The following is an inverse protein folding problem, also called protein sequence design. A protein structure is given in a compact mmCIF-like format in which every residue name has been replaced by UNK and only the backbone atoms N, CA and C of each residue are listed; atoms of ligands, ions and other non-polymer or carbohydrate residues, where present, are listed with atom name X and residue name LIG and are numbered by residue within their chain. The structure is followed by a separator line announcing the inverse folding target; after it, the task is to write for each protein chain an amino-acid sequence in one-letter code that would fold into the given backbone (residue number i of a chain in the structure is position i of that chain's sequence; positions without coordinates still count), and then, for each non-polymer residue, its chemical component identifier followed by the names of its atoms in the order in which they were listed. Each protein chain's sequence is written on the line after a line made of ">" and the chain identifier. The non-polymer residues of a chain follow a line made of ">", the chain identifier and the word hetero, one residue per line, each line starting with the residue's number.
data_IF_695656636824
#
_entry.id   IF_695656636824
#
_cell.length_a   1.000
_cell.length_b   1.000
_cell.length_c   1.000
_cell.angle_alpha   90.00
_cell.angle_beta   90.00
_cell.angle_gamma   90.00
#
_symmetry.space_group_name_H-M   'P 1'
#
loop_
_entity.id
_entity.type
_entity.pdbx_description
1 polymer ?
#
# COMPACT_ATOMS: atom_id res chain seq x y z
N UNK A 1 -11.56 23.49 -3.28
CA UNK A 1 -10.64 21.81 -3.12
C UNK A 1 -10.24 21.86 -1.78
N UNK A 2 -10.81 20.36 -1.73
CA UNK A 2 -10.55 19.82 -0.10
C UNK A 2 -9.17 20.03 0.52
N UNK A 3 -9.17 20.39 1.70
CA UNK A 3 -8.07 20.75 2.75
C UNK A 3 -8.14 19.84 3.93
N UNK A 4 -7.35 19.62 4.87
CA UNK A 4 -7.20 19.54 6.22
C UNK A 4 -6.40 20.27 6.85
N UNK A 5 -7.10 21.24 7.98
CA UNK A 5 -6.69 21.77 9.22
C UNK A 5 -5.70 20.42 10.24
N UNK A 6 -5.07 20.95 10.84
CA UNK A 6 -4.21 20.34 12.19
C UNK A 6 -3.96 21.37 13.40
N UNK A 7 -4.75 21.36 14.27
CA UNK A 7 -4.15 22.34 15.19
C UNK A 7 -3.68 21.30 16.37
N UNK A 8 -2.11 21.29 16.47
CA UNK A 8 -1.00 20.71 17.43
C UNK A 8 -1.24 20.58 18.47
N UNK A 9 -0.30 19.96 19.50
CA UNK A 9 -0.51 19.76 20.98
C UNK A 9 -1.30 18.98 21.75
N UNK A 10 -1.91 18.15 21.30
CA UNK A 10 -2.69 17.33 22.17
C UNK A 10 -2.35 15.84 21.79
N UNK A 11 -2.39 14.86 23.00
CA UNK A 11 -2.10 13.70 23.01
C UNK A 11 -2.76 12.95 22.72
N UNK A 12 -2.68 12.25 22.24
CA UNK A 12 -3.97 10.88 21.45
C UNK A 12 -4.03 9.64 22.48
N UNK A 13 -4.99 10.06 22.57
CA UNK A 13 -5.38 8.82 23.77
C UNK A 13 -7.05 7.75 23.24
N UNK A 14 -6.89 6.58 23.30
CA UNK A 14 -8.13 6.20 22.83
C UNK A 14 -8.02 5.01 22.02
N UNK A 15 -9.05 4.15 21.44
CA UNK A 15 -8.77 3.06 20.44
C UNK A 15 -9.23 3.67 18.98
N UNK A 16 -8.28 2.80 17.68
CA UNK A 16 -8.65 3.30 16.78
C UNK A 16 -8.44 1.83 15.84
N UNK A 17 -9.35 1.20 14.85
CA UNK A 17 -9.90 0.29 13.66
C UNK A 17 -9.14 0.32 12.93
N UNK A 18 -8.43 -0.32 12.24
CA UNK A 18 -7.28 -0.31 11.34
C UNK A 18 -8.61 -1.35 10.37
N UNK A 19 -8.47 -0.44 9.20
CA UNK A 19 -9.25 -0.40 7.88
C UNK A 19 -8.12 -1.96 7.50
N UNK A 20 -8.95 -2.15 5.83
CA UNK A 20 -8.44 -3.58 5.11
C UNK A 20 -7.28 -2.96 4.29
N UNK A 21 -6.22 -3.38 3.96
CA UNK A 21 -4.83 -2.98 3.80
C UNK A 21 -5.09 -2.57 2.24
N UNK A 22 -4.78 -1.35 1.95
CA UNK A 22 -5.21 -0.57 0.42
C UNK A 22 -4.10 -1.78 -0.55
N UNK A 23 -3.01 -2.24 -0.22
CA UNK A 23 -1.96 -2.56 -0.95
C UNK A 23 -2.01 -4.30 -1.32
N UNK A 24 -3.42 -4.57 -0.88
CA UNK A 24 -3.78 -6.09 -0.68
C UNK A 24 -5.14 -5.72 -1.51
N UNK A 25 -5.92 -5.06 -1.06
CA UNK A 25 -7.05 -5.14 -2.21
C UNK A 25 -7.42 -4.80 -3.31
N UNK A 26 -6.24 -4.38 -3.59
CA UNK A 26 -6.05 -3.87 -5.01
C UNK A 26 -5.69 -5.23 -6.05
N UNK A 27 -5.00 -5.71 -5.76
CA UNK A 27 -4.44 -6.85 -6.39
C UNK A 27 -5.69 -8.09 -6.15
N UNK A 28 -6.12 -8.07 -5.22
CA UNK A 28 -7.29 -8.88 -4.77
C UNK A 28 -8.17 -8.70 -5.84
N UNK A 29 -8.94 -7.32 -5.65
CA UNK A 29 -10.16 -7.15 -6.75
C UNK A 29 -9.61 -7.42 -8.58
N UNK A 30 -8.25 -7.64 -8.46
CA UNK A 30 -7.88 -7.45 -9.85
C UNK A 30 -8.18 -9.24 -9.96
N UNK A 31 -7.62 -10.06 -9.19
CA UNK A 31 -7.49 -11.75 -9.26
C UNK A 31 -9.43 -12.36 -9.36
N UNK A 32 -10.42 -11.49 -9.06
CA UNK A 32 -11.35 -11.33 -9.24
C UNK A 32 -11.98 -11.49 -10.67
N UNK A 33 -10.93 -11.38 -11.20
CA UNK A 33 -11.10 -11.30 -12.98
C UNK A 33 -10.70 -12.65 -14.00
N UNK A 34 -10.21 -13.65 -12.78
CA UNK A 34 -9.93 -14.88 -13.23
C UNK A 34 -11.05 -16.25 -12.59
N UNK A 35 -12.06 -15.74 -11.54
CA UNK A 35 -12.96 -16.49 -11.18
C UNK A 35 -14.08 -16.84 -12.28
N UNK A 36 -15.07 -18.21 -12.09
CA UNK A 36 -15.80 -18.44 -13.21
C UNK A 36 -17.02 -18.88 -12.15
N UNK A 37 -17.28 -17.60 -11.46
CA UNK A 37 -18.85 -17.15 -10.61
C UNK A 37 -18.07 -16.02 -9.65
N UNK A 38 -19.21 -15.74 -9.08
CA UNK A 38 -19.21 -14.62 -7.84
C UNK A 38 -18.43 -14.57 -6.97
N UNK A 39 -17.11 -13.47 -6.63
CA UNK A 39 -15.99 -13.47 -5.45
C UNK A 39 -16.57 -12.21 -4.53
N UNK A 40 -17.04 -12.72 -2.89
CA UNK A 40 -17.25 -12.07 -2.06
C UNK A 40 -15.90 -11.16 -1.36
N UNK A 41 -15.72 -10.03 -1.24
CA UNK A 41 -14.84 -9.63 -0.52
C UNK A 41 -14.99 -8.93 0.30
N UNK A 42 -14.85 -9.24 1.90
CA UNK A 42 -14.77 -8.45 3.23
C UNK A 42 -13.69 -7.38 3.43
N UNK A 43 -14.00 -6.56 4.35
CA UNK A 43 -12.83 -6.02 4.99
C UNK A 43 -12.42 -4.71 3.99
N UNK A 44 -13.14 -4.71 2.50
CA UNK A 44 -12.42 -3.51 1.78
C UNK A 44 -12.56 -1.79 2.18
N UNK A 45 -11.85 -1.26 2.34
CA UNK A 45 -11.46 -0.05 2.62
C UNK A 45 -12.39 1.35 1.74
N UNK A 46 -12.75 2.05 1.92
CA UNK A 46 -13.76 2.96 1.54
C UNK A 46 -12.24 4.30 0.63
N UNK A 47 -11.14 3.92 -0.46
CA UNK A 47 -10.43 4.58 -0.79
C UNK A 47 -10.49 4.92 -1.83
N UNK A 48 -10.29 5.98 -2.57
CA UNK A 48 -10.05 6.94 -3.87
C UNK A 48 -9.35 5.17 -5.19
N UNK A 49 -8.07 4.28 -4.85
CA UNK A 49 -7.90 3.76 -5.44
C UNK A 49 -8.65 2.50 -5.81
N UNK A 50 -9.55 2.00 -4.59
CA UNK A 50 -10.51 1.03 -4.91
C UNK A 50 -11.66 1.07 -5.75
N UNK A 51 -11.85 2.50 -5.30
CA UNK A 51 -13.56 2.33 -6.51
C UNK A 51 -12.97 3.04 -7.69
N UNK A 52 -11.40 3.30 -8.38
CA UNK A 52 -10.58 3.27 -9.38
C UNK A 52 -10.76 2.14 -10.34
N UNK A 53 -10.11 1.07 -9.22
CA UNK A 53 -10.41 -0.27 -9.58
C UNK A 53 -11.78 -0.87 -9.67
N UNK A 54 -12.34 -0.45 -8.86
CA UNK A 54 -13.80 -0.94 -9.45
C UNK A 54 -15.01 -0.09 -10.86
N UNK A 55 -14.39 0.49 -10.76
CA UNK A 55 -14.68 1.51 -11.98
C UNK A 55 -13.66 0.41 -13.41
N UNK A 56 -12.76 0.46 -13.66
CA UNK A 56 -12.00 -0.41 -13.89
C UNK A 56 -12.22 -2.12 -14.39
N UNK A 57 -12.46 -2.25 -13.52
CA UNK A 57 -13.39 -3.82 -13.80
C UNK A 57 -15.06 -3.70 -14.19
N UNK A 58 -15.45 -2.49 -14.05
CA UNK A 58 -17.12 -2.29 -14.95
C UNK A 58 -16.76 -2.02 -16.27
N UNK A 59 -15.59 -1.12 -16.88
CA UNK A 59 -15.10 -0.42 -17.73
C UNK A 59 -14.60 -2.19 -18.53
N UNK A 60 -14.26 -3.13 -17.67
CA UNK A 60 -13.92 -4.93 -18.61
C UNK A 60 -15.36 -5.23 -18.15
N UNK A 61 -16.34 -4.76 -18.48
CA UNK A 61 -17.72 -5.47 -18.40
C UNK A 61 -18.16 -6.86 -17.24
N UNK A 62 -16.93 -6.65 -15.78
CA UNK A 62 -17.76 -7.32 -14.43
C UNK A 62 -19.07 -6.50 -14.22
N UNK A 63 -19.83 -7.43 -13.30
CA UNK A 63 -20.78 -7.23 -12.33
C UNK A 63 -20.19 -6.85 -11.09
N UNK A 64 -20.20 -5.42 -10.84
CA UNK A 64 -19.76 -5.11 -9.14
C UNK A 64 -20.87 -4.62 -8.25
N UNK A 65 -21.01 -5.25 -7.33
CA UNK A 65 -21.82 -4.63 -6.09
C UNK A 65 -20.68 -3.87 -5.11
N UNK A 66 -20.80 -2.68 -4.57
CA UNK A 66 -20.15 -2.22 -3.80
C UNK A 66 -20.71 -1.72 -2.19
N UNK A 67 -20.98 -2.40 -1.43
CA UNK A 67 -21.04 -1.79 -0.09
C UNK A 67 -20.26 -1.44 0.30
N UNK A 68 -20.62 0.17 0.50
CA UNK A 68 -19.19 1.49 1.41
C UNK A 68 -19.29 1.06 2.84
N UNK A 69 -20.57 0.89 3.13
CA UNK A 69 -21.00 0.68 4.82
C UNK A 69 -20.45 -0.23 5.65
N UNK A 70 -20.60 -1.35 5.06
CA UNK A 70 -20.02 -2.66 5.51
C UNK A 70 -18.59 -3.07 5.11
N UNK A 71 -18.06 -2.24 4.00
CA UNK A 71 -16.11 -2.67 3.64
C UNK A 71 -16.63 -3.86 2.87
N UNK A 72 -17.74 -3.73 2.07
CA UNK A 72 -17.83 -5.20 1.13
C UNK A 72 -17.95 -4.67 -0.34
N UNK A 73 -17.93 -6.61 -1.53
CA UNK A 73 -17.74 -5.68 -2.55
C UNK A 73 -17.89 -7.47 -3.24
N UNK A 74 -18.87 -7.11 -4.01
CA UNK A 74 -19.04 -8.45 -4.64
C UNK A 74 -18.86 -8.20 -6.13
N UNK A 75 -17.85 -8.90 -6.88
CA UNK A 75 -17.55 -8.99 -8.38
C UNK A 75 -18.04 -10.77 -8.97
N UNK A 76 -18.54 -10.41 -10.11
CA UNK A 76 -19.05 -11.94 -10.98
C UNK A 76 -18.20 -10.76 -12.61
N UNK A 77 -17.04 -11.74 -12.65
CA UNK A 77 -16.10 -11.47 -13.48
C UNK A 77 -16.66 -12.77 -15.11
N UNK A 78 -18.00 -13.09 -15.12
CA UNK A 78 -18.20 -14.04 -16.25
C UNK A 78 -18.94 -13.29 -17.18
N UNK A 79 -19.20 -11.78 -17.00
CA UNK A 79 -19.81 -10.89 -17.88
C UNK A 79 -18.42 -10.19 -19.00
N UNK A 80 -17.17 -10.29 -18.48
CA UNK A 80 -16.23 -9.28 -19.01
C UNK A 80 -16.36 -9.78 -20.53
N UNK A 81 -16.10 -8.31 -20.91
CA UNK A 81 -16.44 -8.16 -22.63
C UNK A 81 -15.06 -7.90 -23.42
N UNK A 82 -14.50 -6.85 -22.67
CA UNK A 82 -13.26 -5.92 -22.94
C UNK A 82 -12.14 -6.14 -22.21
N UNK A 83 -10.92 -6.53 -22.71
CA UNK A 83 -9.29 -6.87 -22.89
C UNK A 83 -8.32 -5.62 -22.60
N UNK A 84 -9.50 -4.66 -22.47
CA UNK A 84 -8.70 -2.99 -23.01
C UNK A 84 -8.66 -2.43 -21.34
N UNK A 85 -7.48 -2.16 -20.66
CA UNK A 85 -7.24 -1.29 -19.72
C UNK A 85 -6.87 -0.13 -20.34
N UNK A 86 -7.94 1.40 -20.22
CA UNK A 86 -7.77 2.12 -21.13
C UNK A 86 -6.89 3.43 -20.28
N UNK A 87 -5.84 4.14 -21.14
CA UNK A 87 -4.98 5.34 -20.33
C UNK A 87 -5.85 6.18 -19.36
N UNK A 88 -6.89 6.49 -19.66
CA UNK A 88 -8.16 7.38 -18.47
C UNK A 88 -7.99 6.69 -17.46
N UNK A 89 -8.17 5.57 -17.41
CA UNK A 89 -8.81 5.00 -16.00
C UNK A 89 -6.46 4.68 -15.08
N UNK A 90 -5.61 3.88 -16.01
CA UNK A 90 -4.47 3.48 -15.92
C UNK A 90 -3.49 4.77 -15.76
N UNK A 91 -3.56 6.02 -16.04
CA UNK A 91 -3.07 6.82 -15.42
C UNK A 91 -3.29 7.87 -13.53
N UNK A 92 -4.33 7.34 -13.80
CA UNK A 92 -4.55 7.68 -12.07
C UNK A 92 -4.39 6.85 -11.31
N UNK A 93 -3.58 5.37 -11.97
CA UNK A 93 -3.76 4.68 -10.52
C UNK A 93 -2.72 3.79 -11.02
N UNK A 94 -1.45 3.58 -10.62
CA UNK A 94 -0.54 2.58 -10.91
C UNK A 94 -0.90 1.41 -11.07
N UNK A 95 -1.46 0.50 -10.43
CA UNK A 95 -2.13 -0.68 -9.86
C UNK A 95 -2.54 -1.04 -11.19
N UNK A 96 -3.01 -0.16 -11.66
CA UNK A 96 -4.29 -0.95 -12.90
C UNK A 96 -3.21 -1.46 -14.29
N UNK A 97 -2.07 -1.48 -13.76
CA UNK A 97 -1.38 -2.74 -14.95
C UNK A 97 -1.67 -4.14 -13.82
N UNK A 98 -1.74 -4.34 -13.16
CA UNK A 98 -2.55 -5.41 -12.47
C UNK A 98 -3.55 -6.56 -12.63
N UNK A 99 -4.35 -6.06 -13.77
CA UNK A 99 -5.39 -6.79 -14.66
C UNK A 99 -4.71 -7.46 -16.07
N UNK A 100 -3.67 -7.02 -16.01
CA UNK A 100 -2.30 -7.74 -17.07
C UNK A 100 -2.58 -9.26 -17.15
N UNK A 101 -1.91 -9.96 -16.14
CA UNK A 101 -2.00 -11.34 -15.81
C UNK A 101 -3.76 -11.77 -15.42
N UNK A 102 -4.40 -11.47 -14.80
CA UNK A 102 -5.76 -11.91 -14.64
C UNK A 102 -6.15 -11.97 -16.14
N UNK A 103 -6.52 -11.08 -16.81
CA UNK A 103 -7.28 -11.18 -18.18
C UNK A 103 -6.28 -11.92 -19.65
N UNK A 104 -4.48 -12.06 -19.17
CA UNK A 104 -3.93 -12.70 -20.33
C UNK A 104 -4.53 -14.31 -19.86
N UNK A 105 -4.80 -14.54 -18.42
CA UNK A 105 -4.49 -16.03 -18.07
C UNK A 105 -5.72 -16.24 -18.43
N UNK A 106 -7.12 -15.59 -18.47
CA UNK A 106 -8.02 -15.96 -18.47
C UNK A 106 -8.66 -16.41 -20.23
N UNK A 107 -8.16 -14.96 -20.06
CA UNK A 107 -8.65 -14.19 -22.03
C UNK A 107 -7.93 -14.43 -23.16
N UNK A 108 -7.10 -15.03 -22.85
CA UNK A 108 -5.78 -14.96 -23.68
C UNK A 108 -5.28 -13.34 -24.57
N UNK A 109 -6.08 -12.85 -24.32
CA UNK A 109 -5.35 -11.75 -24.71
C UNK A 109 -5.49 -10.37 -23.46
N UNK A 110 -4.84 -9.14 -23.59
CA UNK A 110 -4.46 -8.11 -22.61
C UNK A 110 -4.06 -6.93 -23.19
N UNK A 111 -5.07 -5.64 -23.27
CA UNK A 111 -4.16 -4.43 -23.74
C UNK A 111 -4.15 -3.94 -22.26
N UNK A 112 -3.02 -3.10 -22.08
CA UNK A 112 -2.97 -2.45 -20.70
C UNK A 112 -2.50 -1.32 -20.90
N UNK A 113 -3.07 0.19 -20.92
CA UNK A 113 -1.78 1.39 -20.68
C UNK A 113 -0.84 1.40 -20.16
N UNK A 114 0.15 1.86 -20.49
CA UNK A 114 1.38 1.89 -19.69
C UNK A 114 0.69 3.19 -18.73
N UNK A 115 1.24 2.82 -17.20
CA UNK A 115 0.92 3.33 -15.91
C UNK A 115 1.92 4.96 -16.57
N UNK A 116 1.16 6.05 -16.34
CA UNK A 116 2.10 7.40 -15.76
C UNK A 116 3.18 7.31 -15.10
N UNK A 117 4.06 8.27 -15.31
CA UNK A 117 4.90 8.75 -14.04
C UNK A 117 4.60 8.96 -12.85
N UNK A 118 5.37 8.35 -12.08
CA UNK A 118 5.38 8.13 -10.23
C UNK A 118 5.95 9.60 -9.58
N UNK A 119 5.31 10.30 -9.02
CA UNK A 119 6.42 11.23 -8.01
C UNK A 119 7.64 10.83 -7.30
N UNK A 120 7.44 9.21 -6.88
CA UNK A 120 8.55 8.61 -6.02
C UNK A 120 9.66 7.99 -6.14
N UNK A 121 9.39 7.91 -7.94
CA UNK A 121 10.50 7.60 -8.68
C UNK A 121 10.17 6.51 -9.84
N UNK A 122 10.86 6.23 -11.01
CA UNK A 122 10.84 5.04 -11.62
C UNK A 122 10.10 3.79 -10.92
N UNK A 123 9.21 2.94 -11.95
CA UNK A 123 8.87 1.58 -11.57
C UNK A 123 8.72 1.28 -12.91
N UNK A 124 9.41 0.35 -13.58
CA UNK A 124 9.51 -0.37 -14.64
C UNK A 124 8.45 -1.22 -14.79
N UNK A 125 7.49 -1.38 -16.04
CA UNK A 125 7.12 -2.68 -16.12
C UNK A 125 7.66 -4.32 -16.67
N UNK A 126 8.50 -3.61 -16.83
CA UNK A 126 9.73 -4.75 -17.39
C UNK A 126 9.27 -6.05 -16.47
N UNK A 127 9.17 -6.07 -15.57
CA UNK A 127 9.25 -7.30 -14.49
C UNK A 127 8.04 -7.94 -14.80
N UNK A 128 6.85 -7.16 -14.98
CA UNK A 128 5.93 -7.72 -15.38
C UNK A 128 5.81 -8.76 -16.86
N UNK A 129 6.37 -7.82 -17.66
CA UNK A 129 6.37 -7.86 -19.05
C UNK A 129 7.44 -9.42 -19.09
N UNK A 130 8.58 -9.52 -18.61
CA UNK A 130 8.89 -10.36 -18.45
C UNK A 130 8.77 -11.71 -17.70
N UNK A 131 8.05 -11.44 -16.85
CA UNK A 131 7.01 -12.60 -16.10
C UNK A 131 6.24 -13.27 -17.27
N UNK A 132 5.43 -12.58 -17.55
CA UNK A 132 4.26 -13.24 -18.70
C UNK A 132 5.35 -13.79 -19.60
N UNK A 133 6.12 -12.95 -20.40
CA UNK A 133 7.46 -13.80 -21.37
C UNK A 133 7.75 -15.45 -21.00
N UNK A 134 7.97 -15.19 -19.29
CA UNK A 134 8.59 -16.51 -19.11
C UNK A 134 7.47 -17.34 -18.46
N UNK A 135 6.46 -17.40 -18.58
CA UNK A 135 4.62 -18.08 -19.02
C UNK A 135 4.89 -18.30 -20.33
N UNK A 136 5.13 -17.95 -21.41
CA UNK A 136 5.15 -18.21 -22.89
C UNK A 136 4.04 -17.28 -23.18
N UNK A 137 4.00 -16.13 -22.95
CA UNK A 137 3.00 -15.08 -23.92
C UNK A 137 3.98 -14.20 -25.04
N UNK A 138 3.20 -13.68 -25.73
CA UNK A 138 4.20 -12.89 -26.67
C UNK A 138 3.28 -11.38 -25.96
N UNK A 139 4.10 -10.66 -25.95
CA UNK A 139 4.25 -9.40 -25.45
C UNK A 139 5.08 -8.15 -26.31
N UNK A 140 4.24 -7.34 -26.47
CA UNK A 140 4.92 -6.19 -27.13
C UNK A 140 4.50 -4.71 -26.84
N UNK A 141 5.20 -3.54 -26.59
CA UNK A 141 4.71 -2.47 -25.96
C UNK A 141 4.46 -1.54 -27.23
N UNK A 142 3.52 -1.23 -27.61
CA UNK A 142 3.37 -0.33 -28.90
C UNK A 142 2.10 0.94 -28.24
N UNK A 143 2.39 2.26 -28.92
CA UNK A 143 1.49 3.40 -28.66
C UNK A 143 1.28 3.33 -27.33
N UNK A 144 2.09 2.95 -26.41
CA UNK A 144 1.73 3.38 -24.94
C UNK A 144 0.49 2.59 -24.31
N UNK A 145 0.82 1.25 -24.93
CA UNK A 145 0.03 -0.10 -24.03
C UNK A 145 0.79 -1.36 -23.97
N UNK A 146 1.13 -1.93 -23.30
CA UNK A 146 1.24 -3.23 -23.44
C UNK A 146 0.62 -4.24 -23.92
N UNK A 147 0.56 -4.75 -24.76
CA UNK A 147 0.05 -5.83 -25.80
C UNK A 147 0.70 -7.11 -25.28
N UNK A 148 -0.82 -7.82 -24.87
CA UNK A 148 -0.23 -8.90 -24.36
C UNK A 148 -1.32 -10.12 -25.15
N UNK A 149 -0.28 -11.39 -25.50
CA UNK A 149 -1.31 -12.80 -26.38
C UNK A 149 -0.94 -13.97 -25.91
N UNK A 150 -1.31 -14.87 -25.74
CA UNK A 150 -1.57 -16.59 -25.62
C UNK A 150 -2.46 -17.07 -25.62
N UNK A 151 -2.30 -18.15 -26.40
CA UNK A 151 -3.53 -19.34 -26.29
C UNK A 151 -3.66 -19.65 -25.23
N UNK A 152 -2.97 -20.40 -24.57
CA UNK A 152 -2.82 -20.34 -22.77
C UNK A 152 -1.14 -20.40 -22.03
N UNK A 153 -1.33 -19.64 -21.29
CA UNK A 153 0.04 -19.76 -20.09
C UNK A 153 0.12 -20.86 -20.29
N UNK A 154 1.45 -21.20 -20.12
CA UNK A 154 2.12 -22.71 -19.61
C UNK A 154 3.37 -22.35 -18.63
N UNK A 155 3.16 -23.22 -17.59
CA UNK A 155 4.09 -23.36 -16.60
C UNK A 155 5.66 -23.07 -16.84
N UNK A 156 6.11 -22.26 -15.89
CA UNK A 156 7.16 -21.81 -16.19
C UNK A 156 8.38 -21.52 -15.19
N UNK A 157 9.69 -21.34 -14.88
CA UNK A 157 10.61 -20.50 -14.01
C UNK A 157 10.67 -19.01 -14.76
N UNK A 158 10.11 -18.47 -13.58
CA UNK A 158 9.99 -16.76 -13.91
C UNK A 158 11.33 -16.57 -12.67
N UNK A 159 12.07 -15.89 -12.86
CA UNK A 159 13.30 -14.96 -12.11
C UNK A 159 13.31 -13.88 -12.10
N UNK A 160 12.80 -13.22 -11.16
CA UNK A 160 12.65 -11.49 -11.18
C UNK A 160 14.15 -10.99 -10.87
N UNK A 161 14.56 -10.30 -11.62
CA UNK A 161 15.73 -9.52 -11.63
C UNK A 161 15.99 -8.74 -10.41
N UNK A 162 15.47 -7.95 -10.14
CA UNK A 162 14.76 -6.99 -8.36
C UNK A 162 13.23 -7.65 -7.87
N UNK A 163 13.17 -7.32 -6.90
CA UNK A 163 12.22 -7.57 -5.81
C UNK A 163 11.37 -6.83 -6.08
N UNK A 164 9.72 -7.10 -6.73
CA UNK A 164 8.89 -5.78 -7.39
C UNK A 164 7.30 -6.88 -6.46
N UNK A 165 7.23 -6.52 -5.62
CA UNK A 165 5.76 -6.47 -5.31
C UNK A 165 4.81 -6.64 -6.30
N UNK A 166 4.57 -5.22 -7.25
CA UNK A 166 3.14 -5.58 -8.24
C UNK A 166 4.03 -6.76 -9.43
N UNK A 167 4.86 -6.99 -9.72
CA UNK A 167 5.19 -7.92 -10.63
C UNK A 167 4.92 -9.35 -10.13
N UNK A 168 4.98 -9.34 -9.08
CA UNK A 168 5.19 -10.61 -7.70
C UNK A 168 3.41 -11.37 -8.16
N UNK A 169 2.50 -10.21 -7.91
CA UNK A 169 1.08 -9.94 -7.78
C UNK A 169 0.68 -10.47 -9.20
N UNK A 170 1.07 -10.03 -9.80
CA UNK A 170 0.92 -10.21 -11.20
C UNK A 170 0.82 -11.61 -12.55
N UNK A 171 2.29 -11.96 -12.23
CA UNK A 171 2.61 -12.82 -12.39
C UNK A 171 1.81 -13.90 -11.60
N UNK A 172 1.70 -14.05 -10.03
CA UNK A 172 0.73 -15.28 -9.39
C UNK A 172 0.15 -15.50 -9.84
N UNK A 173 -0.95 -14.23 -10.41
CA UNK A 173 -2.54 -14.68 -10.63
C UNK A 173 -2.57 -15.17 -12.00
N UNK A 174 -1.23 -14.25 -12.62
CA UNK A 174 -1.55 -15.32 -14.25
C UNK A 174 -0.82 -16.69 -14.51
N UNK A 175 -0.07 -17.32 -13.23
CA UNK A 175 0.50 -18.45 -13.09
C UNK A 175 -0.88 -19.15 -12.55
N UNK A 176 -1.56 -19.05 -12.13
CA UNK A 176 -2.88 -19.78 -11.56
C UNK A 176 -3.66 -20.58 -12.41
N UNK A 177 -3.87 -20.25 -14.01
CA UNK A 177 -4.90 -20.76 -14.72
C UNK A 177 -3.01 -21.32 -15.82
N UNK A 178 -2.10 -21.20 -15.88
CA UNK A 178 -1.10 -21.65 -16.63
C UNK A 178 -1.48 -23.40 -16.25
N UNK A 179 -0.88 -23.71 -17.49
CA UNK A 179 -0.43 -25.13 -17.93
C UNK A 179 0.54 -25.52 -17.41
N UNK A 180 0.32 -26.64 -16.20
CA UNK A 180 1.42 -26.63 -15.88
C UNK A 180 2.12 -26.50 -14.46
N UNK A 181 3.46 -26.36 -14.07
CA UNK A 181 3.94 -25.91 -12.63
C UNK A 181 4.92 -24.49 -13.03
N UNK A 182 4.44 -23.39 -12.52
CA UNK A 182 5.31 -22.44 -12.20
C UNK A 182 6.01 -21.94 -11.28
N UNK A 183 7.49 -21.54 -11.18
CA UNK A 183 8.12 -21.50 -9.57
C UNK A 183 8.56 -20.07 -9.81
N UNK A 184 8.34 -19.42 -9.13
CA UNK A 184 8.50 -17.59 -9.40
C UNK A 184 9.56 -17.71 -8.01
N UNK A 185 10.61 -17.28 -8.49
CA UNK A 185 12.35 -16.66 -7.73
C UNK A 185 12.23 -15.18 -7.67
N UNK A 186 12.99 -15.03 -6.48
CA UNK A 186 13.34 -13.54 -6.06
C UNK A 186 11.88 -13.12 -6.24
N UNK A 187 10.90 -13.54 -6.16
CA UNK A 187 9.77 -13.11 -5.70
C UNK A 187 9.74 -12.19 -3.90
N UNK A 188 8.46 -10.89 -4.17
CA UNK A 188 8.25 -10.44 -3.08
C UNK A 188 7.35 -11.50 -1.92
N UNK A 189 7.72 -10.73 -0.77
CA UNK A 189 7.61 -11.61 0.57
C UNK A 189 6.64 -11.02 1.54
N UNK A 190 5.89 -9.83 1.07
CA UNK A 190 4.95 -9.35 1.45
C UNK A 190 3.95 -9.63 2.12
N UNK A 191 3.15 -9.47 3.39
CA UNK A 191 2.00 -9.94 3.69
C UNK A 191 0.82 -9.61 2.59
N UNK A 192 1.28 -8.36 1.94
CA UNK A 192 -0.13 -8.34 0.51
C UNK A 192 0.18 -9.71 -0.09
N UNK A 193 1.15 -10.02 -0.32
CA UNK A 193 1.40 -11.59 -1.07
C UNK A 193 0.48 -12.43 -0.61
N UNK A 194 0.96 -12.80 0.48
CA UNK A 194 0.63 -14.26 1.22
C UNK A 194 -1.05 -13.31 1.41
N UNK A 195 -1.76 -12.63 1.34
CA UNK A 195 -3.00 -12.25 1.31
C UNK A 195 -3.78 -12.87 0.02
N UNK A 196 -3.12 -12.14 -1.07
CA UNK A 196 -2.99 -12.36 -2.12
C UNK A 196 -3.41 -13.89 -2.62
N UNK A 197 -2.55 -14.89 -2.16
CA UNK A 197 -2.35 -16.21 -2.45
C UNK A 197 -3.45 -16.85 -1.81
N UNK A 198 -3.77 -16.47 -0.37
CA UNK A 198 -4.98 -17.24 0.21
C UNK A 198 -5.84 -16.80 -0.24
N UNK A 199 -6.60 -15.94 -1.24
CA UNK A 199 -7.68 -15.03 -2.19
C UNK A 199 -7.91 -16.55 -3.30
N UNK A 200 -7.05 -16.62 -3.64
CA UNK A 200 -6.47 -17.12 -4.81
C UNK A 200 -6.88 -19.19 -4.68
N UNK A 201 -5.76 -18.92 -3.40
CA UNK A 201 -6.32 -20.55 -2.85
C UNK A 201 -8.11 -20.77 -2.57
N UNK A 202 -8.44 -19.77 -1.98
CA UNK A 202 -10.12 -19.96 -1.57
C UNK A 202 -10.95 -19.95 -2.85
N UNK A 203 -10.26 -19.46 -4.06
CA UNK A 203 -11.06 -19.24 -5.44
C UNK A 203 -10.59 -20.55 -5.66
N UNK A 204 -9.81 -21.76 -5.36
CA UNK A 204 -9.35 -23.21 -5.69
C UNK A 204 -7.85 -22.99 -6.30
N UNK A 205 -7.01 -22.22 -6.48
CA UNK A 205 -5.79 -22.12 -6.64
C UNK A 205 -4.96 -22.82 -5.83
N UNK A 206 -3.67 -23.38 -6.42
CA UNK A 206 -2.94 -24.44 -5.86
C UNK A 206 -1.38 -23.48 -5.42
N UNK A 207 -0.97 -23.20 -4.45
CA UNK A 207 0.18 -22.34 -4.26
C UNK A 207 0.92 -23.06 -3.09
N UNK A 208 2.09 -22.85 -3.07
CA UNK A 208 2.75 -22.96 -2.18
C UNK A 208 4.01 -22.24 -1.89
N UNK A 209 4.16 -21.99 -0.85
CA UNK A 209 5.66 -20.70 -0.38
C UNK A 209 5.43 -19.20 -0.85
N UNK A 210 4.29 -19.12 -0.12
CA UNK A 210 3.70 -17.33 -0.55
C UNK A 210 4.25 -16.64 0.50
N UNK A 211 5.32 -16.05 0.95
CA UNK A 211 5.55 -15.12 2.18
C UNK A 211 6.89 -15.50 1.96
N UNK A 212 7.70 -16.73 1.04
CA UNK A 212 8.91 -16.36 0.77
C UNK A 212 9.38 -16.07 -0.49
N UNK A 213 10.96 -15.75 -0.52
CA UNK A 213 11.54 -15.55 -1.74
C UNK A 213 11.32 -16.41 -3.13
N UNK A 214 10.75 -17.53 -3.00
CA UNK A 214 9.97 -18.44 -4.03
C UNK A 214 8.97 -19.17 -3.76
N UNK A 215 8.04 -18.83 -4.39
CA UNK A 215 6.70 -19.04 -4.68
C UNK A 215 6.51 -20.30 -6.10
N UNK A 216 5.64 -21.65 -5.33
CA UNK A 216 5.26 -22.51 -6.38
C UNK A 216 4.08 -22.65 -6.49
N UNK A 217 3.55 -22.27 -8.03
CA UNK A 217 2.01 -22.19 -8.48
C UNK A 217 1.60 -23.93 -9.75
N UNK A 218 0.73 -24.70 -8.94
CA UNK A 218 0.33 -25.30 -9.77
C UNK A 218 -0.60 -25.01 -10.33
N UNK A 219 -0.78 -24.61 -12.04
CA UNK A 219 -1.71 -24.41 -12.76
C UNK A 219 -2.67 -25.11 -12.37
N UNK A 220 -4.52 -24.52 -12.93
CA UNK A 220 -5.52 -25.31 -12.76
C UNK A 220 -6.54 -24.71 -14.08
N UNK A 221 -7.42 -25.53 -14.54
CA UNK A 221 -7.88 -25.15 -15.53
C UNK A 221 -9.21 -23.94 -15.80
N UNK A 222 -9.55 -23.95 -14.36
CA UNK A 222 -10.11 -22.76 -13.93
C UNK A 222 -10.52 -22.19 -12.20
N UNK A 223 -10.73 -21.66 -11.84
CA UNK A 223 -11.20 -20.29 -10.58
C UNK A 223 -12.20 -20.51 -10.29
N UNK A 224 -13.11 -20.93 -8.82
CA UNK A 224 -14.64 -20.89 -9.04
C UNK A 224 -14.10 -19.30 -7.90
N UNK A 225 -15.91 -19.12 -7.77
CA UNK A 225 -16.52 -17.89 -7.17
C UNK A 225 -15.79 -18.63 -5.31
N UNK A 226 -15.66 -17.47 -4.83
CA UNK A 226 -15.08 -17.61 -3.32
C UNK A 226 -15.60 -16.36 -2.65
N UNK A 227 -15.04 -16.45 -1.07
CA UNK A 227 -15.03 -15.33 -0.39
C UNK A 227 -14.11 -14.72 0.31
N UNK A 228 -13.03 -14.10 0.61
CA UNK A 228 -12.17 -13.63 1.03
C UNK A 228 -12.14 -12.19 2.10
N UNK A 229 -11.53 -12.12 3.19
CA UNK A 229 -11.48 -10.88 3.87
C UNK A 229 -10.21 -9.99 3.58
N UNK A 230 -9.69 -9.32 3.06
CA UNK A 230 -8.58 -8.32 2.90
C UNK A 230 -7.97 -8.21 4.08
N UNK A 231 -6.84 -8.21 4.12
CA UNK A 231 -6.01 -7.95 5.46
C UNK A 231 -5.70 -6.66 6.21
N UNK A 232 -6.10 -6.63 7.50
CA UNK A 232 -5.49 -5.13 8.04
C UNK A 232 -4.38 -3.90 7.68
N UNK A 233 -4.32 -3.30 7.34
CA UNK A 233 -3.19 -2.43 6.82
C UNK A 233 -2.35 -2.00 7.89
N UNK A 234 -0.95 -2.59 7.32
CA UNK A 234 0.11 -2.36 8.37
C UNK A 234 0.41 -1.06 8.49
N UNK A 235 0.26 -0.25 7.12
CA UNK A 235 1.15 0.51 7.07
C UNK A 235 0.17 1.87 7.93
N UNK A 236 -1.60 1.41 7.56
CA UNK A 236 -2.39 2.39 8.37
C UNK A 236 -2.03 2.41 10.09
N UNK A 237 -1.79 0.97 10.31
CA UNK A 237 -1.64 0.88 11.56
C UNK A 237 -0.25 1.37 12.46
N UNK A 238 0.98 1.66 11.54
CA UNK A 238 2.10 2.10 11.70
C UNK A 238 1.94 3.79 11.92
N UNK A 239 1.11 4.10 11.35
CA UNK A 239 0.94 5.32 11.19
C UNK A 239 0.21 5.90 12.01
N UNK A 240 -0.45 5.12 12.53
CA UNK A 240 -1.68 5.66 14.09
C UNK A 240 0.29 5.47 15.08
N UNK A 241 0.39 4.61 15.09
CA UNK A 241 1.33 4.30 16.51
C UNK A 241 2.39 5.61 16.39
N UNK A 242 2.90 5.75 14.95
CA UNK A 242 3.70 7.12 14.80
C UNK A 242 2.99 8.34 15.48
N UNK A 243 1.51 8.20 15.22
CA UNK A 243 1.38 9.76 15.85
C UNK A 243 0.81 9.61 16.99
N UNK A 244 0.84 8.69 17.76
CA UNK A 244 0.50 8.29 19.07
C UNK A 244 1.86 8.37 19.87
N UNK A 245 3.01 7.83 19.04
CA UNK A 245 4.53 8.01 19.82
C UNK A 245 4.60 9.14 19.56
N UNK A 246 4.38 9.62 18.57
CA UNK A 246 5.14 11.94 18.47
C UNK A 246 4.42 12.70 19.54
N UNK A 247 3.01 12.34 19.88
CA UNK A 247 2.27 13.12 20.32
C UNK A 247 2.29 12.90 22.08
N UNK A 248 3.23 11.63 22.38
CA UNK A 248 3.67 11.26 23.40
C UNK A 248 2.10 10.52 24.46
N UNK A 249 1.57 10.28 23.29
CA UNK A 249 0.06 9.75 23.39
C UNK A 249 -0.07 8.07 24.05
N UNK A 250 -1.36 7.31 24.22
CA UNK A 250 -1.31 6.11 24.40
C UNK A 250 -2.48 5.52 24.01
N UNK A 251 -2.38 4.67 22.66
CA UNK A 251 -3.57 4.46 22.08
C UNK A 251 -3.62 2.65 21.61
N UNK A 252 -4.38 1.79 21.69
CA UNK A 252 -4.66 0.85 20.76
C UNK A 252 -5.43 0.65 19.65
N UNK A 253 -4.93 -0.14 18.55
CA UNK A 253 -5.09 -0.04 17.71
C UNK A 253 -5.61 -1.55 17.14
N UNK A 254 -6.80 -1.66 17.13
CA UNK A 254 -7.81 -2.70 16.67
C UNK A 254 -7.92 -3.12 15.28
N UNK A 255 -8.38 -4.70 15.55
CA UNK A 255 -8.24 -5.35 13.98
C UNK A 255 -6.66 -4.95 13.14
N UNK A 256 -5.78 -5.13 13.82
CA UNK A 256 -4.53 -4.63 13.52
C UNK A 256 -3.87 -6.74 13.54
N UNK A 257 -2.56 -6.70 12.46
CA UNK A 257 -2.31 -7.97 12.72
C UNK A 257 -0.38 -7.86 12.86
N UNK A 258 -0.39 -7.82 13.93
CA UNK A 258 1.26 -7.30 14.97
C UNK A 258 2.36 -8.36 13.61
N UNK A 259 2.02 -9.39 13.65
CA UNK A 259 2.96 -10.16 13.10
C UNK A 259 3.31 -9.61 11.39
N UNK A 260 2.63 -9.13 10.70
CA UNK A 260 3.37 -8.10 9.64
C UNK A 260 4.04 -6.71 10.09
N UNK A 261 4.52 -6.59 10.81
CA UNK A 261 4.85 -5.09 11.55
C UNK A 261 6.05 -4.93 12.23
N UNK A 262 6.71 -6.08 12.82
CA UNK A 262 7.88 -6.52 13.52
C UNK A 262 9.25 -5.42 13.20
N UNK A 263 9.11 -5.05 11.61
CA UNK A 263 10.37 -3.73 11.68
C UNK A 263 9.72 -2.51 12.38
N UNK A 264 8.74 -2.25 12.58
CA UNK A 264 8.18 -0.76 12.65
C UNK A 264 8.02 -1.16 14.48
N UNK A 265 7.27 -1.85 14.95
CA UNK A 265 7.17 -2.31 16.33
C UNK A 265 8.68 -2.39 16.59
N UNK A 266 9.92 -2.92 16.42
CA UNK A 266 10.88 -2.23 17.17
C UNK A 266 11.77 -1.04 16.98
N UNK A 267 11.37 -0.36 15.97
CA UNK A 267 11.72 0.79 15.88
C UNK A 267 11.04 1.82 16.54
N UNK A 268 9.52 1.68 16.94
CA UNK A 268 9.24 2.18 18.02
C UNK A 268 9.72 2.08 19.16
N UNK A 269 9.58 0.70 19.39
CA UNK A 269 10.06 0.52 20.79
C UNK A 269 11.94 0.81 21.56
N UNK A 270 12.51 1.02 19.91
CA UNK A 270 13.72 1.82 20.02
C UNK A 270 13.66 2.97 20.47
N UNK A 271 12.44 4.33 19.88
CA UNK A 271 12.35 5.43 19.96
C UNK A 271 11.72 5.60 21.15
N UNK A 272 11.43 4.51 22.45
CA UNK A 272 11.13 4.70 23.55
C UNK A 272 9.82 4.14 24.01
N UNK A 273 8.92 3.79 23.03
CA UNK A 273 7.37 2.96 23.37
C UNK A 273 7.55 2.24 23.78
N UNK A 274 6.19 1.97 24.85
CA UNK A 274 6.12 0.95 25.62
C UNK A 274 5.22 0.39 24.72
N UNK A 275 4.70 -0.63 24.01
CA UNK A 275 4.45 -1.52 23.21
C UNK A 275 4.53 -3.12 23.79
N UNK A 276 2.53 -3.27 23.70
CA UNK A 276 1.89 -4.76 24.14
C UNK A 276 1.14 -4.83 23.08
N UNK A 277 1.78 -6.30 22.34
CA UNK A 277 0.90 -7.27 21.58
C UNK A 277 0.02 -8.10 22.00
N UNK A 278 -0.66 -8.60 21.26
CA UNK A 278 -2.13 -9.09 21.62
C UNK A 278 -2.36 -9.91 19.83
N UNK A 279 -3.22 -10.69 19.68
CA UNK A 279 -3.41 -11.56 18.62
C UNK A 279 -4.09 -10.26 16.97
N UNK A 280 -4.42 -9.46 17.74
CA UNK A 280 -5.78 -8.41 17.03
C UNK A 280 -5.09 -7.60 17.25
N UNK A 281 -4.53 -7.16 18.07
CA UNK A 281 -4.35 -5.42 18.89
C UNK A 281 -2.67 -5.59 19.19
N UNK A 282 -2.96 -3.81 19.15
CA UNK A 282 -1.36 -3.50 19.37
C UNK A 282 -1.58 -2.81 20.18
N UNK A 283 -1.02 -2.46 21.76
CA UNK A 283 -1.12 -1.00 22.25
C UNK A 283 0.46 -0.08 22.36
N UNK A 284 0.54 0.74 22.05
CA UNK A 284 1.37 1.96 22.01
C UNK A 284 1.04 2.85 23.56
N UNK A 285 2.12 3.02 24.21
CA UNK A 285 2.02 4.25 25.73
C UNK A 285 3.53 4.83 25.43
N UNK A 286 3.61 6.14 25.23
CA UNK A 286 4.43 6.88 25.05
C UNK A 286 4.62 7.57 26.87
N UNK A 287 3.80 7.41 27.47
CA UNK A 287 3.62 8.23 28.65
C UNK A 287 4.13 9.70 28.73
N UNK A 288 4.17 10.33 28.31
CA UNK A 288 4.07 11.76 27.43
C UNK A 288 5.20 11.87 27.30
N UNK A 289 6.15 10.65 27.04
CA UNK A 289 7.71 11.35 26.79
C UNK A 289 8.04 11.27 25.22
N UNK A 290 9.14 12.22 25.10
CA UNK A 290 9.33 12.71 23.99
C UNK A 290 10.08 11.68 23.21
N UNK A 291 9.50 11.39 21.99
CA UNK A 291 10.55 10.03 21.06
C UNK A 291 12.17 10.24 21.09
N UNK A 292 12.52 9.38 20.73
CA UNK A 292 14.55 8.97 20.66
C UNK A 292 14.73 8.85 19.52
N UNK A 293 15.65 9.88 18.58
CA UNK A 293 15.87 9.57 17.14
C UNK A 293 16.12 8.13 17.23
N UNK A 294 15.80 7.37 16.01
CA UNK A 294 16.12 6.30 15.50
C UNK A 294 16.52 6.14 13.51
N UNK A 295 17.74 5.30 13.58
CA UNK A 295 17.82 5.37 11.79
C UNK A 295 17.12 4.28 11.26
N UNK A 296 16.72 4.34 10.41
CA UNK A 296 15.89 3.83 9.58
C UNK A 296 16.51 3.66 8.21
N UNK A 297 16.72 2.25 7.56
CA UNK A 297 17.27 2.00 6.60
C UNK A 297 15.94 1.03 5.70
N UNK A 298 15.43 1.53 4.13
CA UNK A 298 14.46 0.82 3.93
C UNK A 298 14.80 -0.40 3.20
N UNK A 299 13.74 -1.38 3.19
CA UNK A 299 14.54 -2.71 2.45
C UNK A 299 12.82 -3.62 2.41
N UNK A 300 12.86 -4.17 1.45
CA UNK A 300 12.20 -5.20 1.14
C UNK A 300 11.88 -6.04 2.33
N UNK A 301 10.17 -6.07 2.61
CA UNK A 301 9.81 -7.22 3.34
C UNK A 301 10.87 -8.33 4.06
N UNK A 302 11.02 -9.05 4.62
CA UNK A 302 10.67 -8.25 6.29
C UNK A 302 11.26 -6.95 6.43
N UNK A 303 11.91 -6.34 5.98
CA UNK A 303 13.19 -4.82 6.14
C UNK A 303 11.90 -4.08 6.67
N UNK A 304 12.84 -2.91 6.84
CA UNK A 304 11.65 -1.57 7.22
C UNK A 304 11.16 -1.35 5.97
N UNK A 305 9.52 -0.77 6.14
CA UNK A 305 8.86 -0.91 4.59
C UNK A 305 9.10 0.27 4.36
N UNK A 306 9.23 1.09 2.81
CA UNK A 306 9.39 1.81 2.57
C UNK A 306 8.28 2.54 2.61
N UNK A 307 6.92 2.55 2.74
CA UNK A 307 5.87 3.46 3.05
C UNK A 307 5.50 3.33 4.42
N UNK A 308 6.45 3.17 5.46
CA UNK A 308 6.67 4.02 6.45
C UNK A 308 7.95 5.07 6.42
N UNK A 309 8.43 5.13 5.96
CA UNK A 309 9.87 6.18 5.65
C UNK A 309 9.39 7.26 6.15
N UNK A 310 8.04 8.33 5.25
CA UNK A 310 7.39 9.78 5.75
C UNK A 310 7.22 9.62 7.55
N UNK A 311 6.21 8.79 7.56
CA UNK A 311 6.44 8.91 9.11
C UNK A 311 7.13 8.65 10.27
N UNK A 312 7.78 7.77 9.76
CA UNK A 312 9.21 8.07 10.55
C UNK A 312 9.98 9.02 10.65
N UNK A 313 10.05 9.50 9.54
CA UNK A 313 10.96 11.14 9.28
C UNK A 313 10.12 11.98 9.87
N UNK A 314 8.63 12.09 9.87
CA UNK A 314 8.15 13.27 10.85
C UNK A 314 8.27 12.63 12.21
N UNK A 315 8.49 11.95 12.86
CA UNK A 315 8.77 11.43 14.03
C UNK A 315 10.19 11.75 14.25
N UNK A 316 10.96 11.60 13.77
CA UNK A 316 12.41 11.89 13.57
C UNK A 316 12.50 13.89 13.74
N UNK A 317 12.10 14.33 13.29
CA UNK A 317 11.52 15.91 13.19
C UNK A 317 11.31 16.29 14.92
N UNK A 318 10.86 15.81 15.56
CA UNK A 318 10.34 16.00 16.94
C UNK A 318 11.18 15.22 18.30
N UNK A 319 12.16 14.15 17.65
CA UNK A 319 12.70 13.35 18.57
C UNK A 319 13.66 14.17 18.75
N UNK A 320 14.42 13.12 20.58
CA UNK A 320 15.37 13.80 21.01
C UNK A 320 16.72 12.67 20.14
N UNK A 321 17.63 14.20 19.46
CA UNK A 321 18.94 13.11 19.19
C UNK A 321 18.36 13.50 17.31
N UNK A 322 19.55 12.68 16.62
CA UNK A 322 19.71 12.92 15.21
C UNK A 322 19.73 11.63 14.60
N UNK A 323 19.07 11.07 13.55
CA UNK A 323 18.73 10.16 12.95
C UNK A 323 19.16 10.29 11.72
N UNK A 324 19.47 9.10 11.24
CA UNK A 324 19.56 8.87 9.78
C UNK A 324 18.82 8.09 8.83
N UNK A 325 18.17 8.65 7.85
CA UNK A 325 17.39 7.59 7.34
C UNK A 325 17.59 7.42 5.64
N UNK A 326 17.94 6.09 5.46
CA UNK A 326 18.28 5.70 3.97
C UNK A 326 17.00 5.07 3.18
N UNK A 327 16.73 5.59 1.85
CA UNK A 327 15.36 5.30 1.16
C UNK A 327 16.52 4.40 0.00
N UNK A 328 16.21 3.20 0.13
CA UNK A 328 16.75 2.05 -0.74
C UNK A 328 16.08 1.50 -2.12
N UNK A 329 14.51 1.84 -1.83
CA UNK A 329 13.42 1.51 -2.89
C UNK A 329 12.95 2.15 -4.07
N UNK A 330 12.95 3.68 -3.77
CA UNK A 330 12.56 4.87 -4.68
C UNK A 330 13.55 6.20 -4.41
N UNK A 331 14.22 6.23 -5.47
CA UNK A 331 15.13 7.18 -5.74
C UNK A 331 14.68 8.81 -5.29
N UNK A 332 13.54 8.80 -5.37
CA UNK A 332 12.68 10.39 -5.31
C UNK A 332 11.88 10.46 -3.83
N UNK A 333 12.26 9.37 -3.28
CA UNK A 333 11.03 9.58 -2.27
C UNK A 333 11.53 10.61 -1.14
N UNK A 334 12.00 11.69 -1.17
CA UNK A 334 12.29 12.76 -0.25
C UNK A 334 11.51 13.87 -0.62
N UNK A 335 10.41 14.15 -1.63
CA UNK A 335 9.58 14.95 -1.69
C UNK A 335 9.22 16.11 -0.92
N UNK A 336 8.31 15.17 0.25
CA UNK A 336 7.85 15.66 1.39
C UNK A 336 8.63 16.59 2.34
N UNK A 337 10.24 16.29 2.43
CA UNK A 337 11.13 17.07 2.85
C UNK A 337 10.79 18.68 3.42
N UNK A 338 11.00 19.46 1.61
CA UNK A 338 10.79 20.43 1.80
C UNK A 338 9.63 21.17 2.39
N UNK A 339 8.14 20.09 2.93
CA UNK A 339 7.01 20.89 3.31
C UNK A 339 7.64 20.68 4.91
N UNK A 340 8.19 19.32 4.91
CA UNK A 340 8.43 19.27 6.62
C UNK A 340 9.67 20.98 6.95
N UNK A 341 10.02 20.93 6.29
CA UNK A 341 11.26 22.14 6.60
C UNK A 341 10.48 23.41 6.60
N UNK A 342 9.03 23.73 5.44
CA UNK A 342 8.43 25.01 6.03
C UNK A 342 7.66 24.45 7.46
N UNK A 343 7.51 23.64 7.93
CA UNK A 343 7.01 23.14 9.49
C UNK A 343 8.25 23.53 9.87
N UNK A 344 8.99 23.53 9.77
CA UNK A 344 10.52 24.42 10.70
C UNK A 344 11.54 22.99 11.09
N UNK A 345 11.33 21.72 10.06
CA UNK A 345 12.33 20.73 10.25
C UNK A 345 13.35 21.06 10.15
N UNK A 346 14.49 20.38 10.97
CA UNK A 346 16.05 20.40 10.21
C UNK A 346 16.62 19.22 9.44
N UNK A 347 16.43 19.28 8.35
CA UNK A 347 16.55 17.39 7.14
C UNK A 347 18.08 18.27 6.53
N UNK A 348 18.93 17.33 6.13
CA UNK A 348 19.51 17.40 5.29
C UNK A 348 19.70 16.21 4.14
N UNK A 349 19.54 16.29 2.97
CA UNK A 349 19.22 15.35 2.23
C UNK A 349 21.01 15.11 1.30
N UNK A 350 21.35 13.60 1.38
CA UNK A 350 22.90 13.66 0.28
C UNK A 350 22.43 12.41 -0.03
N UNK A 351 22.48 12.37 -1.79
CA UNK A 351 21.93 11.34 -2.00
C UNK A 351 20.83 10.77 -2.17
N UNK A 352 20.66 9.11 -1.23
CA UNK A 352 19.73 8.27 -0.67
C UNK A 352 19.35 8.78 0.71
N UNK A 353 20.34 9.47 1.43
CA UNK A 353 20.16 9.16 2.97
C UNK A 353 19.77 11.04 3.30
N UNK A 354 18.77 11.36 3.97
CA UNK A 354 18.19 12.00 4.87
C UNK A 354 18.75 12.01 6.36
N UNK A 355 19.84 13.30 6.90
CA UNK A 355 19.80 13.39 7.55
C UNK A 355 19.26 14.40 8.68
N UNK A 356 18.36 14.49 10.02
CA UNK A 356 17.10 14.55 10.58
C UNK A 356 17.66 15.02 11.88
N UNK A 357 17.60 16.54 12.16
CA UNK A 357 17.95 16.70 13.69
C UNK A 357 16.81 17.21 14.43
N UNK A 358 16.14 16.56 15.23
CA UNK A 358 15.21 16.88 15.92
C UNK A 358 15.07 17.80 16.96
N UNK A 359 13.66 18.63 16.60
CA UNK A 359 13.63 20.16 16.84
C UNK A 359 12.83 19.68 18.47
N UNK A 360 12.99 20.95 19.21
CA UNK A 360 12.10 20.54 20.25
C UNK A 360 10.80 21.19 20.11
N UNK A 361 10.37 21.72 18.89
CA UNK A 361 8.83 22.18 18.01
C UNK A 361 8.85 22.62 16.95
N UNK A 362 8.48 21.95 16.11
CA UNK A 362 7.70 22.40 14.92
C UNK A 362 6.56 23.49 14.93
N UNK A 363 6.55 24.31 13.87
CA UNK A 363 5.56 25.84 13.72
C UNK A 363 4.64 25.63 12.44
N UNK A 364 3.02 25.50 12.62
CA UNK A 364 1.82 24.91 11.96
C UNK A 364 2.04 26.13 10.92
N UNK A 365 1.83 25.55 9.53
CA UNK A 365 2.03 26.34 8.17
C UNK A 365 1.59 25.82 7.05
N UNK A 366 0.76 26.45 6.18
CA UNK A 366 0.18 25.58 4.68
C UNK A 366 1.39 25.14 4.28
N UNK A 367 0.73 23.82 3.74
CA UNK A 367 1.56 22.47 3.55
C UNK A 367 0.80 21.80 2.12
N UNK A 368 1.99 21.10 1.28
CA UNK A 368 1.44 20.44 0.28
C UNK A 368 1.61 19.06 0.61
N UNK A 369 0.30 18.28 0.18
CA UNK A 369 0.67 17.13 -0.11
C UNK A 369 1.55 16.92 -1.25
N UNK A 370 2.30 15.80 -1.10
CA UNK A 370 2.94 16.27 -2.39
C UNK A 370 2.80 14.07 -3.36
N UNK A 371 2.23 12.88 -2.33
CA UNK A 371 2.06 11.62 -3.17
C UNK A 371 1.59 11.50 -1.36
N UNK A 372 1.19 9.78 -1.96
CA UNK A 372 0.05 9.15 -0.58
C UNK A 372 0.72 8.93 0.94
N UNK A 373 2.02 8.84 1.11
CA UNK A 373 2.53 8.52 2.77
C UNK A 373 3.24 9.75 2.90
N UNK A 374 3.56 10.74 2.12
CA UNK A 374 4.10 11.70 2.41
C UNK A 374 2.71 12.66 2.96
N UNK A 375 1.87 12.68 2.24
CA UNK A 375 0.44 12.79 3.08
C UNK A 375 0.31 13.02 4.30
N UNK A 376 0.15 11.67 4.56
CA UNK A 376 0.18 11.11 6.50
C UNK A 376 1.24 12.18 6.92
N UNK A 377 2.10 11.79 6.59
CA UNK A 377 3.76 12.59 7.34
C UNK A 377 3.24 14.41 7.94
N UNK A 378 2.86 14.98 7.07
CA UNK A 378 2.52 16.34 6.97
C UNK A 378 1.49 16.34 8.18
N UNK A 379 0.08 15.35 7.92
CA UNK A 379 -0.69 15.43 9.18
C UNK A 379 0.03 14.93 10.71
N UNK A 380 0.68 14.38 10.50
CA UNK A 380 1.41 13.75 11.92
C UNK A 380 2.32 14.73 12.72
N UNK A 381 3.03 15.96 11.29
CA UNK A 381 3.66 16.75 11.77
C UNK A 381 3.12 17.89 12.43
N UNK A 382 2.33 18.23 11.48
CA UNK A 382 0.85 19.14 12.13
C UNK A 382 0.06 18.83 13.39
N UNK A 383 0.27 17.25 14.49
CA UNK A 383 -0.52 16.95 15.61
C UNK A 383 0.47 17.41 16.57
N UNK A 384 1.66 17.77 16.25
CA UNK A 384 2.86 18.40 17.29
C UNK A 384 3.32 19.76 16.89
N UNK A 385 2.70 20.22 15.80
CA UNK A 385 3.10 21.45 15.24
C UNK A 385 2.50 23.04 16.54
N UNK A 386 3.29 23.93 16.81
CA UNK A 386 2.60 24.87 17.09
C UNK A 386 1.91 25.83 16.14
N UNK A 387 0.12 25.87 16.52
CA UNK A 387 -0.56 26.13 15.94
C UNK A 387 -0.99 25.58 14.88
N UNK A 388 -1.79 26.15 13.69
CA UNK A 388 -2.38 25.28 12.52
C UNK A 388 -1.68 25.00 11.40
N UNK A 389 -1.65 24.19 11.04
CA UNK A 389 -0.75 23.04 10.00
C UNK A 389 -2.48 23.11 8.79
N UNK A 390 -1.97 23.70 7.79
CA UNK A 390 -2.96 23.41 6.64
C UNK A 390 -2.72 22.59 5.91
N UNK A 391 -3.16 21.55 5.26
CA UNK A 391 -2.62 20.48 3.89
C UNK A 391 -3.61 20.83 2.66
N UNK A 392 -2.84 21.14 1.76
CA UNK A 392 -3.69 20.89 0.48
C UNK A 392 -3.41 19.63 -0.64
N UNK A 393 -4.01 19.42 -1.15
CA UNK A 393 -4.04 18.67 -2.45
C UNK A 393 -3.88 17.47 -1.28
N UNK A 394 -5.28 16.84 -0.61
CA UNK A 394 -5.50 15.87 0.58
C UNK A 394 -5.99 14.46 -0.64
N UNK A 395 -6.45 14.96 -1.82
CA UNK A 395 -6.52 13.45 -2.79
C UNK A 395 -5.65 12.79 -2.63
N UNK A 396 -4.48 13.34 -2.19
CA UNK A 396 -3.27 11.97 -2.14
C UNK A 396 -3.39 11.19 -1.12
N UNK A 397 -4.01 11.99 -0.07
CA UNK A 397 -4.19 10.95 1.04
C UNK A 397 -5.23 9.89 1.15
N UNK A 398 -6.70 10.79 0.13
CA UNK A 398 -8.15 9.85 0.31
C UNK A 398 -7.58 8.75 -1.01
N UNK A 399 -6.30 7.79 -0.90
CA UNK A 399 -5.87 7.54 -1.94
C UNK A 399 -5.77 6.28 -0.85
N UNK A 400 -5.16 6.13 -0.13
CA UNK A 400 -4.57 5.67 0.88
C UNK A 400 -4.94 5.11 2.95
N UNK A 401 -5.90 6.26 3.46
CA UNK A 401 -6.34 6.33 4.13
C UNK A 401 -7.76 6.74 4.31
N UNK A 402 -8.37 5.87 4.93
CA UNK A 402 -9.83 5.65 4.93
C UNK A 402 -10.39 6.89 6.29
N UNK A 403 -10.67 8.15 5.97
CA UNK A 403 -11.28 8.82 6.98
C UNK A 403 -9.59 9.70 7.95
N UNK A 404 -8.97 9.31 7.80
CA UNK A 404 -7.92 9.89 8.32
C UNK A 404 -8.29 10.73 9.30
N UNK A 405 -9.22 11.57 9.30
CA UNK A 405 -9.63 13.27 10.33
C UNK A 405 -10.94 12.28 11.25
N UNK A 406 -11.22 11.59 10.86
CA UNK A 406 -12.65 11.16 11.52
C UNK A 406 -11.67 10.07 12.83
N UNK A 407 -10.75 9.11 12.25
CA UNK A 407 -10.07 8.71 12.96
C UNK A 407 -9.29 9.01 13.94
N UNK A 408 -8.24 9.95 13.88
CA UNK A 408 -7.74 10.99 14.71
C UNK A 408 -8.62 11.75 15.45
N UNK A 409 -9.44 12.01 15.04
CA UNK A 409 -10.66 13.36 15.90
C UNK A 409 -11.06 12.09 17.04
N UNK A 410 -11.55 10.55 16.89
CA UNK A 410 -11.91 9.91 17.67
C UNK A 410 -10.73 9.78 18.48
N UNK A 411 -9.20 10.01 18.01
CA UNK A 411 -8.29 9.95 19.23
C UNK A 411 -7.82 10.74 20.23
N UNK A 412 -8.90 11.96 19.83
CA UNK A 412 -8.43 13.68 20.83
C UNK A 412 -7.94 14.11 19.70
N UNK A 413 -7.46 13.87 18.55
CA UNK A 413 -6.58 15.32 18.09
C UNK A 413 -7.62 16.39 17.46
N UNK A 414 -6.79 17.69 17.10
CA UNK A 414 -7.53 18.41 16.70
C UNK A 414 -7.68 18.91 15.36
N UNK A 415 -8.26 18.01 14.52
CA UNK A 415 -8.37 17.92 13.15
C UNK A 415 -9.37 18.06 12.06
N UNK A 416 -9.59 18.82 11.26
CA UNK A 416 -10.87 18.84 10.48
C UNK A 416 -10.69 18.93 8.68
N UNK A 417 -11.55 18.30 8.18
CA UNK A 417 -11.72 18.47 6.89
C UNK A 417 -12.64 20.06 6.58
N UNK A 418 -11.75 20.89 5.44
CA UNK A 418 -12.66 22.21 5.17
C UNK A 418 -12.46 22.15 3.72
N UNK A 419 -13.34 22.76 2.83
CA UNK A 419 -13.34 23.14 1.88
C UNK A 419 -12.93 24.08 0.88
#
# INVERSE_FOLDING_TARGET
>A
MQKIVVTGGVPLEGEVRISGAKNAVLPILCATLLADGPVDIGNVPHLHDVVTTIKLLRELGAQVEHDIDNGHVRVDARSVNSHVAPYELVKTMRASVLVLGPLLARYGAAEVSLPGGCAIGSRPVDQHIKGMQALGAEVSVEHGFIKAKADRLKGGRVVFDMVSVGATENVLMAAALADGVSVLENAAMEPEIVDLADCLIAMGAKIEGAGSNRITVHGVERLHGGSHDVVADRIETGTFLVAAAMTGGRIVARAARPETLDAVIDKLTEAGAEIAVDADSITLDMRGKRPKAVNIATAPHPGFPTDMQAQFMALNCVADGVAVITETIFENRFMHVQELQRLGADIRIEGHTAIVRGQPQLSGAPVMATDLRASASLILAGLVADGDTIIDRIYHLDRGYERIEAKLSALGAKIKRID
#
